data_IF_920129991543
#
_entry.id   IF_920129991543
#
_cell.length_a   1.000
_cell.length_b   1.000
_cell.length_c   1.000
_cell.angle_alpha   90.00
_cell.angle_beta   90.00
_cell.angle_gamma   90.00
#
_symmetry.space_group_name_H-M   'P 1'
#
loop_
_entity.id
_entity.type
_entity.pdbx_description
1 polymer ?
#
# COMPACT_ATOMS: atom_id res chain seq x y z
N UNK A 1 -6.53 21.85 6.82
CA UNK A 1 -4.75 22.19 6.66
C UNK A 1 -4.37 20.90 7.13
N UNK A 2 -3.75 20.17 6.35
CA UNK A 2 -2.75 18.89 6.41
C UNK A 2 -1.77 19.88 8.19
N UNK A 3 -1.86 19.36 9.04
CA UNK A 3 -0.45 19.73 9.64
C UNK A 3 0.78 19.34 8.95
N UNK A 4 1.85 20.28 8.61
CA UNK A 4 2.70 20.20 7.92
C UNK A 4 3.59 18.76 8.94
N UNK A 5 3.33 18.65 10.47
CA UNK A 5 3.55 17.28 11.00
C UNK A 5 2.96 16.14 10.20
N UNK A 6 1.78 15.75 10.20
CA UNK A 6 1.47 15.02 9.85
C UNK A 6 2.00 14.44 8.30
N UNK A 7 1.93 15.33 7.37
CA UNK A 7 2.52 14.87 6.29
C UNK A 7 4.05 14.76 5.92
N UNK A 8 4.97 15.14 7.12
CA UNK A 8 6.48 14.79 7.11
C UNK A 8 6.45 13.11 8.26
N UNK A 9 5.56 12.90 9.18
CA UNK A 9 5.40 11.60 9.80
C UNK A 9 5.16 10.96 8.61
N UNK A 10 4.14 11.02 7.98
CA UNK A 10 3.65 9.87 6.99
C UNK A 10 5.00 9.95 5.75
N UNK A 11 5.36 10.98 5.70
CA UNK A 11 6.60 10.17 4.59
C UNK A 11 7.80 9.49 5.10
N UNK A 12 7.92 9.52 7.16
CA UNK A 12 9.23 9.46 7.16
C UNK A 12 8.48 7.84 7.57
N UNK A 13 7.42 7.46 7.85
CA UNK A 13 6.71 6.26 8.00
C UNK A 13 6.93 5.35 6.65
N UNK A 14 6.23 5.85 5.29
CA UNK A 14 6.61 5.25 4.21
C UNK A 14 7.70 4.90 3.60
N UNK A 15 9.38 6.12 3.94
CA UNK A 15 10.52 6.07 4.03
C UNK A 15 10.90 4.57 4.54
N UNK A 16 10.96 4.79 6.23
CA UNK A 16 11.55 4.04 6.78
C UNK A 16 10.66 2.29 6.17
N UNK A 17 9.55 2.18 5.96
CA UNK A 17 8.82 1.16 5.38
C UNK A 17 9.49 0.26 3.87
N UNK A 18 9.82 1.48 3.10
CA UNK A 18 10.55 1.33 1.68
C UNK A 18 12.08 0.39 2.05
N UNK A 19 12.62 1.27 2.91
CA UNK A 19 13.65 0.42 3.43
C UNK A 19 14.07 -0.85 4.12
N UNK A 20 12.75 -1.03 4.71
CA UNK A 20 13.25 -2.57 5.55
C UNK A 20 12.54 -3.37 4.35
N UNK A 21 11.44 -2.91 3.28
CA UNK A 21 10.88 -4.23 2.46
C UNK A 21 12.28 -4.39 1.32
N UNK A 22 12.82 -3.54 0.97
CA UNK A 22 14.71 -3.66 -0.29
C UNK A 22 15.12 -4.19 1.05
N UNK A 23 15.69 -3.89 1.97
CA UNK A 23 16.35 -5.16 2.59
C UNK A 23 15.71 -6.53 3.12
N UNK A 24 14.62 -6.61 2.95
CA UNK A 24 14.07 -8.20 3.34
C UNK A 24 13.76 -8.87 1.60
N UNK A 25 13.51 -7.53 0.54
CA UNK A 25 14.04 -8.61 -0.93
C UNK A 25 15.11 -8.77 -1.30
N UNK A 26 16.33 -7.92 -0.67
CA UNK A 26 17.61 -8.14 -0.95
C UNK A 26 18.21 -9.66 -0.63
N UNK A 27 17.57 -9.65 0.47
CA UNK A 27 17.77 -11.03 1.79
C UNK A 27 17.35 -12.00 1.07
N UNK A 28 16.23 -12.44 0.59
CA UNK A 28 15.10 -13.41 -0.08
C UNK A 28 16.21 -13.50 -1.38
N UNK A 29 16.31 -12.31 -2.45
CA UNK A 29 17.33 -13.04 -3.77
C UNK A 29 18.40 -13.46 -3.09
N UNK A 30 18.93 -13.21 -2.10
CA UNK A 30 20.37 -13.76 -1.87
C UNK A 30 20.28 -15.24 -1.56
N UNK A 31 18.91 -15.84 -0.41
CA UNK A 31 18.78 -16.72 -0.24
C UNK A 31 17.99 -18.23 -1.49
N UNK A 32 17.54 -17.44 -2.41
CA UNK A 32 16.70 -17.73 -3.39
C UNK A 32 18.16 -17.98 -4.53
N UNK A 33 19.81 -17.73 -4.25
CA UNK A 33 20.31 -17.28 -5.68
C UNK A 33 21.70 -18.27 -4.95
N UNK A 34 21.91 -18.23 -3.23
CA UNK A 34 23.07 -18.71 -3.17
C UNK A 34 22.58 -19.68 -1.47
N UNK A 35 21.53 -19.86 -1.28
CA UNK A 35 20.92 -20.94 0.18
C UNK A 35 21.31 -22.44 -0.81
N UNK A 36 21.47 -23.22 0.42
CA UNK A 36 22.14 -24.00 -0.09
C UNK A 36 20.44 -25.15 -0.49
N UNK A 37 21.08 -26.11 -1.59
CA UNK A 37 20.78 -27.04 -2.27
C UNK A 37 20.23 -27.27 -3.66
N UNK A 38 21.77 -27.67 -4.25
CA UNK A 38 20.93 -29.06 -5.52
C UNK A 38 20.77 -28.06 -6.78
N UNK A 39 21.39 -26.81 -7.04
CA UNK A 39 21.05 -26.64 -8.34
C UNK A 39 22.28 -26.26 -9.15
N UNK A 40 21.97 -26.71 -10.59
CA UNK A 40 23.20 -26.53 -11.38
C UNK A 40 24.16 -25.25 -10.81
N UNK A 41 25.63 -25.68 -10.90
CA UNK A 41 26.55 -25.14 -10.89
C UNK A 41 26.47 -24.10 -11.80
N UNK A 42 26.05 -22.80 -11.79
CA UNK A 42 25.99 -21.90 -12.38
C UNK A 42 27.46 -20.67 -11.95
N UNK A 43 27.87 -20.14 -13.01
CA UNK A 43 28.95 -19.23 -12.48
C UNK A 43 28.58 -17.88 -11.62
N UNK A 44 29.72 -17.38 -10.74
CA UNK A 44 29.12 -16.15 -10.48
C UNK A 44 28.84 -15.09 -10.98
N UNK A 45 29.10 -15.11 -12.43
CA UNK A 45 28.66 -13.60 -13.16
C UNK A 45 27.08 -14.26 -13.75
N UNK A 46 26.54 -15.48 -13.87
CA UNK A 46 25.34 -16.10 -14.05
C UNK A 46 24.30 -16.11 -13.06
N UNK A 47 25.13 -15.80 -11.74
CA UNK A 47 24.13 -15.68 -10.08
C UNK A 47 23.76 -14.14 -9.78
N UNK A 48 25.35 -13.25 -10.29
CA UNK A 48 25.25 -11.61 -10.72
C UNK A 48 23.67 -11.18 -11.45
N UNK A 49 24.00 -11.78 -12.93
CA UNK A 49 23.17 -11.44 -13.81
C UNK A 49 21.30 -11.89 -13.05
N UNK A 50 21.40 -12.84 -12.56
CA UNK A 50 20.33 -13.30 -11.89
C UNK A 50 19.79 -12.19 -11.22
N UNK A 51 20.37 -12.05 -10.22
CA UNK A 51 20.23 -11.36 -8.76
C UNK A 51 19.78 -9.83 -9.31
N UNK A 52 20.53 -9.35 -10.67
CA UNK A 52 20.42 -7.92 -11.06
C UNK A 52 19.03 -8.07 -11.40
N UNK A 53 18.57 -8.85 -12.66
CA UNK A 53 17.30 -8.89 -13.11
C UNK A 53 15.82 -9.13 -12.15
N UNK A 54 16.51 -9.94 -11.41
CA UNK A 54 15.10 -10.30 -10.43
C UNK A 54 15.01 -9.04 -9.11
N UNK A 55 15.78 -8.54 -8.84
CA UNK A 55 16.23 -6.95 -8.12
C UNK A 55 14.95 -5.77 -9.01
N UNK A 56 15.40 -5.74 -10.35
CA UNK A 56 14.89 -4.63 -11.58
C UNK A 56 13.59 -5.05 -11.70
N UNK A 57 13.70 -6.11 -11.84
CA UNK A 57 12.37 -6.29 -12.10
C UNK A 57 10.93 -5.91 -10.91
N UNK A 58 11.57 -6.72 -9.63
CA UNK A 58 10.96 -6.40 -8.32
C UNK A 58 11.21 -4.63 -7.81
N UNK A 59 11.75 -4.03 -8.63
CA UNK A 59 12.51 -2.60 -7.84
C UNK A 59 10.68 -1.61 -8.59
N UNK A 60 10.99 -2.20 -10.24
CA UNK A 60 9.99 -1.62 -10.84
C UNK A 60 8.41 -1.78 -10.43
N UNK A 61 8.05 -3.03 -10.12
CA UNK A 61 6.74 -3.56 -9.97
C UNK A 61 6.03 -2.72 -8.25
N UNK A 62 7.03 -2.77 -7.70
CA UNK A 62 7.61 -2.35 -6.09
C UNK A 62 7.03 -0.75 -5.85
N UNK A 63 8.19 0.09 -6.91
CA UNK A 63 7.95 1.42 -7.30
C UNK A 63 6.52 2.08 -7.67
N UNK A 64 6.02 1.39 -8.51
CA UNK A 64 4.28 1.55 -9.11
C UNK A 64 3.25 1.26 -7.77
N UNK A 65 3.58 0.25 -7.25
CA UNK A 65 2.97 0.06 -6.05
C UNK A 65 2.69 1.35 -5.21
N UNK A 66 3.99 1.29 -4.59
CA UNK A 66 4.19 2.64 -3.48
C UNK A 66 3.27 3.89 -4.37
N UNK A 67 3.52 4.47 -5.39
CA UNK A 67 3.15 5.77 -5.69
C UNK A 67 1.68 5.35 -6.08
N UNK A 68 0.93 4.33 -6.46
CA UNK A 68 -0.02 4.08 -6.40
C UNK A 68 -1.18 4.28 -5.30
N UNK A 69 -0.03 3.56 -4.06
CA UNK A 69 -0.84 3.61 -2.49
C UNK A 69 -0.68 4.83 -2.19
N UNK A 70 0.31 5.78 -2.22
CA UNK A 70 0.21 6.93 -1.46
C UNK A 70 -0.55 8.30 -2.01
N UNK A 71 -0.49 7.99 -3.92
CA UNK A 71 -1.17 9.08 -4.30
C UNK A 71 -3.23 8.64 -4.12
N UNK A 72 -3.04 7.16 -3.62
CA UNK A 72 -4.70 6.87 -3.03
C UNK A 72 -5.10 7.62 -2.06
N UNK A 73 -3.84 6.91 -1.25
CA UNK A 73 -3.84 7.38 -0.06
C UNK A 73 -4.41 8.80 0.78
N UNK A 74 -3.10 9.88 -0.28
CA UNK A 74 -3.35 11.47 -0.24
C UNK A 74 -4.80 11.98 -0.77
N UNK A 75 -5.18 11.45 -1.88
CA UNK A 75 -6.96 11.81 -2.81
C UNK A 75 -7.72 11.74 -1.32
N UNK A 76 -7.66 10.20 -0.95
CA UNK A 76 -8.96 10.05 0.23
C UNK A 76 -8.89 11.02 1.65
N UNK A 77 -7.71 10.73 1.85
CA UNK A 77 -7.45 11.87 2.76
C UNK A 77 -8.19 13.09 3.05
N UNK A 78 -7.95 13.65 1.71
CA UNK A 78 -8.34 15.24 1.07
C UNK A 78 -9.92 15.19 0.99
N UNK A 79 -10.72 14.02 0.60
CA UNK A 79 -12.01 14.09 0.38
C UNK A 79 -12.33 13.90 1.62
N UNK A 80 -11.74 12.38 2.64
CA UNK A 80 -12.32 13.02 4.06
C UNK A 80 -12.54 14.30 4.73
N UNK A 81 -11.71 15.36 4.61
CA UNK A 81 -11.25 16.68 5.04
C UNK A 81 -12.13 17.69 4.62
N UNK A 82 -12.24 17.15 2.73
CA UNK A 82 -13.42 17.94 2.45
C UNK A 82 -15.14 17.65 3.11
N UNK A 83 -15.43 16.47 3.08
CA UNK A 83 -16.97 16.06 3.76
C UNK A 83 -16.63 16.92 5.03
N UNK A 84 -15.65 16.65 5.61
CA UNK A 84 -15.94 17.22 7.25
C UNK A 84 -16.19 18.68 7.10
N UNK A 85 -15.19 19.34 6.16
CA UNK A 85 -15.85 20.68 6.07
C UNK A 85 -16.86 21.05 5.86
N UNK A 86 -17.77 20.05 5.07
CA UNK A 86 -18.80 20.45 4.67
C UNK A 86 -19.99 19.68 5.56
N UNK A 87 -19.73 19.17 6.27
CA UNK A 87 -20.32 18.66 7.62
C UNK A 87 -21.32 17.52 7.27
N UNK A 88 -20.05 16.90 6.10
CA UNK A 88 -20.85 15.49 5.90
C UNK A 88 -21.03 14.21 7.63
N UNK A 89 -22.08 13.93 7.93
CA UNK A 89 -21.89 12.74 9.07
C UNK A 89 -21.82 11.91 9.01
N UNK A 90 -22.07 11.04 7.54
CA UNK A 90 -22.07 9.71 6.87
C UNK A 90 -21.33 9.14 6.15
N UNK A 91 -20.93 8.30 5.68
CA UNK A 91 -19.98 7.96 4.00
C UNK A 91 -20.07 6.48 3.98
N UNK A 92 -20.13 6.29 2.82
CA UNK A 92 -20.27 4.70 2.09
C UNK A 92 -18.19 4.50 2.11
N UNK A 93 -18.16 3.26 1.72
CA UNK A 93 -17.36 2.85 1.58
C UNK A 93 -17.50 1.98 0.00
N UNK A 94 -16.85 2.78 -0.90
CA UNK A 94 -17.21 2.40 -2.68
C UNK A 94 -15.85 1.31 -2.96
N UNK A 95 -16.82 0.08 -2.82
CA UNK A 95 -15.89 -1.10 -3.09
C UNK A 95 -15.45 -1.00 -4.42
N UNK A 96 -14.70 -1.50 -5.03
CA UNK A 96 -14.66 -1.60 -6.78
C UNK A 96 -15.38 -3.18 -6.74
N UNK A 97 -15.63 -3.06 -8.16
CA UNK A 97 -16.82 -4.35 -8.38
C UNK A 97 -15.63 -6.01 -8.03
N UNK A 98 -14.35 -5.96 -8.22
CA UNK A 98 -13.95 -7.45 -8.02
C UNK A 98 -12.78 -6.98 -6.84
N UNK A 99 -13.54 -6.23 -5.44
CA UNK A 99 -12.94 -5.88 -4.37
C UNK A 99 -12.29 -7.15 -3.58
N UNK A 100 -11.08 -6.62 -2.92
CA UNK A 100 -11.33 -8.66 -2.31
C UNK A 100 -12.11 -7.92 -0.58
N UNK A 101 -12.00 -9.64 -0.01
CA UNK A 101 -12.98 -9.50 1.06
C UNK A 101 -12.49 -8.58 2.17
N UNK A 102 -11.51 -7.91 2.24
CA UNK A 102 -11.40 -7.10 3.54
C UNK A 102 -12.00 -5.74 2.88
N UNK A 103 -11.81 -5.22 1.64
CA UNK A 103 -12.81 -4.00 1.15
C UNK A 103 -14.52 -4.51 1.13
N UNK A 104 -14.71 -5.38 0.69
CA UNK A 104 -16.17 -6.19 0.61
C UNK A 104 -16.72 -5.67 2.12
N UNK A 105 -16.23 -6.56 2.97
CA UNK A 105 -16.16 -6.47 4.29
C UNK A 105 -16.64 -4.56 4.61
N UNK A 106 -15.58 -3.73 4.47
CA UNK A 106 -15.99 -2.38 4.36
C UNK A 106 -16.98 -1.89 4.00
N UNK A 107 -17.50 -1.87 2.54
CA UNK A 107 -18.90 -1.43 1.77
C UNK A 107 -19.94 -2.27 2.84
N UNK A 108 -19.81 -3.85 3.47
CA UNK A 108 -21.11 -4.28 3.96
C UNK A 108 -21.52 -3.52 5.02
N UNK A 109 -20.26 -2.91 5.74
CA UNK A 109 -20.55 -1.97 7.03
C UNK A 109 -21.16 -0.85 6.47
N UNK A 110 -21.33 0.29 5.69
CA UNK A 110 -21.55 1.09 5.00
C UNK A 110 -22.79 1.25 5.22
N UNK A 111 -23.67 2.72 5.56
CA UNK A 111 -22.98 3.99 5.80
C UNK A 111 -22.38 3.76 7.73
N UNK A 112 -21.49 4.18 7.47
CA UNK A 112 -20.72 5.03 8.78
C UNK A 112 -20.32 6.47 8.95
N UNK A 113 -20.68 6.56 10.35
CA UNK A 113 -19.92 7.66 10.80
C UNK A 113 -18.40 8.48 10.12
N UNK A 114 -18.52 9.02 9.92
CA UNK A 114 -17.56 9.90 9.04
C UNK A 114 -15.99 9.78 9.70
N UNK A 115 -15.70 9.61 11.04
CA UNK A 115 -14.85 9.42 12.32
C UNK A 115 -14.78 8.36 12.71
N UNK A 116 -15.46 7.18 12.18
CA UNK A 116 -15.32 5.94 12.81
C UNK A 116 -14.39 5.08 11.72
N UNK A 117 -13.96 4.43 12.45
CA UNK A 117 -13.25 2.76 11.80
C UNK A 117 -14.19 2.15 11.13
N UNK A 118 -13.48 1.94 10.40
CA UNK A 118 -13.95 0.61 9.36
C UNK A 118 -13.68 -0.66 9.85
N UNK A 119 -14.51 -2.05 9.35
CA UNK A 119 -13.92 -3.10 9.78
C UNK A 119 -12.83 -3.29 9.32
N UNK A 120 -11.86 -2.81 8.46
CA UNK A 120 -10.36 -2.94 8.28
C UNK A 120 -9.41 -2.39 9.59
N UNK A 121 -9.64 -1.62 10.41
CA UNK A 121 -9.08 -1.30 11.09
C UNK A 121 -8.72 0.34 10.16
N UNK A 122 -9.35 0.82 9.03
CA UNK A 122 -8.74 1.82 8.37
C UNK A 122 -9.70 3.24 8.98
N UNK A 123 -9.02 4.48 8.40
CA UNK A 123 -10.25 5.75 8.08
C UNK A 123 -10.91 6.23 6.71
N UNK A 124 -10.48 5.50 6.14
CA UNK A 124 -10.28 5.61 4.37
C UNK A 124 -9.40 4.87 3.56
N UNK A 125 -9.80 4.49 2.29
CA UNK A 125 -8.86 3.74 2.08
C UNK A 125 -7.65 4.76 1.36
N UNK A 126 -6.19 3.85 1.05
CA UNK A 126 -6.43 2.39 0.54
C UNK A 126 -6.23 1.67 2.06
N UNK A 127 -7.09 0.61 1.55
CA UNK A 127 -7.24 -0.09 3.13
C UNK A 127 -5.65 -1.41 3.20
N UNK A 128 -4.95 -1.61 1.58
CA UNK A 128 -4.21 -2.05 1.43
C UNK A 128 -3.20 -1.81 0.23
N UNK A 129 -2.06 -2.23 -0.06
CA UNK A 129 -1.35 -1.86 -1.12
C UNK A 129 -2.60 -2.30 -2.79
N UNK A 130 -2.42 -1.05 -3.37
CA UNK A 130 -2.66 -0.85 -4.77
C UNK A 130 -4.23 -1.48 -4.39
N UNK A 131 -4.99 -0.83 -3.56
CA UNK A 131 -6.59 -0.83 -3.30
C UNK A 131 -7.07 0.32 -4.17
N UNK A 132 -8.08 0.04 -4.62
CA UNK A 132 -8.57 1.02 -5.54
C UNK A 132 -9.89 1.59 -5.19
N UNK A 133 -10.51 1.46 -4.04
CA UNK A 133 -11.47 1.70 -3.61
C UNK A 133 -11.50 2.94 -2.96
N UNK A 134 -13.04 3.68 -2.93
CA UNK A 134 -13.09 4.77 -2.51
C UNK A 134 -14.38 5.27 -1.53
N UNK A 135 -13.99 6.57 -1.08
CA UNK A 135 -15.70 6.61 -0.20
C UNK A 135 -16.33 8.21 -0.64
N UNK A 136 -17.39 8.01 -0.39
CA UNK A 136 -18.48 9.03 -0.43
C UNK A 136 -19.78 9.04 -0.06
N UNK A 137 -20.28 10.61 0.28
CA UNK A 137 -21.16 10.83 1.28
C UNK A 137 -22.39 9.86 1.18
N UNK A 138 -23.22 9.89 2.38
CA UNK A 138 -24.38 9.53 2.34
C UNK A 138 -25.61 9.60 1.62
#
# INVERSE_FOLDING_TARGET
>A
MISLANFASRASEVVAGIIEQIKDRVAGIIDAIFGDGEGEEISDAEKQAQAETEFDAWGEEYADMVGQTEVCAAVEEEVVHQMQQAGVEEIYWLAEPDACDRCLANADASPLPIDQLWPSGDTAPPAHPRCRCTIAPA
#
